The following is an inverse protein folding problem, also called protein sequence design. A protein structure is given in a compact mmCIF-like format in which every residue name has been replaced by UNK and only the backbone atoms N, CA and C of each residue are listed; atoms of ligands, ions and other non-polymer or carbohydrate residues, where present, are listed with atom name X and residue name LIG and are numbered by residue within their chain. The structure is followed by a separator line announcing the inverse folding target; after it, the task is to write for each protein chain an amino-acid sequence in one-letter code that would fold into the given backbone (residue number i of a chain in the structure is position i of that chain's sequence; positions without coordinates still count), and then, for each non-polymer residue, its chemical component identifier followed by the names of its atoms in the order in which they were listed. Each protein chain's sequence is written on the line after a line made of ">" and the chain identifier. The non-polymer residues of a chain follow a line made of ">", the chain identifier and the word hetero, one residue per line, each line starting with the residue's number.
data_IF_875739589206
#
_entry.id   IF_875739589206
#
_cell.length_a   1.000
_cell.length_b   1.000
_cell.length_c   1.000
_cell.angle_alpha   90.00
_cell.angle_beta   90.00
_cell.angle_gamma   90.00
#
_symmetry.space_group_name_H-M   'P 1'
#
loop_
_entity.id
_entity.type
_entity.pdbx_description
1 polymer ?
#
# COMPACT_ATOMS: atom_id res chain seq x y z
N UNK A 1 11.11 19.09 1.46
CA UNK A 1 10.54 17.81 1.57
C UNK A 1 11.65 16.86 2.60
N UNK A 2 11.03 16.47 3.99
CA UNK A 2 12.28 16.00 4.56
C UNK A 2 12.72 14.76 3.71
N UNK A 3 14.32 14.52 3.40
CA UNK A 3 14.27 13.38 3.15
C UNK A 3 14.21 11.96 3.39
N UNK A 4 14.11 11.53 4.46
CA UNK A 4 13.38 10.61 5.18
C UNK A 4 12.18 10.12 4.50
N UNK A 5 11.45 11.34 4.53
CA UNK A 5 9.81 10.95 4.14
C UNK A 5 9.68 10.42 2.62
N UNK A 6 10.33 11.49 1.95
CA UNK A 6 10.71 11.00 0.62
C UNK A 6 11.20 9.60 0.53
N UNK A 7 12.24 8.89 0.87
CA UNK A 7 12.93 7.86 1.10
C UNK A 7 12.08 6.84 1.29
N UNK A 8 11.55 6.66 2.00
CA UNK A 8 9.74 5.80 2.52
C UNK A 8 8.53 5.86 1.92
N UNK A 9 8.87 6.95 1.13
CA UNK A 9 7.82 7.03 0.00
C UNK A 9 8.22 5.92 -0.82
N UNK A 10 9.51 6.40 -1.59
CA UNK A 10 10.15 5.58 -2.60
C UNK A 10 9.88 3.83 -2.39
N UNK A 11 10.51 3.88 -1.00
CA UNK A 11 10.59 2.19 -0.56
C UNK A 11 9.38 1.60 -0.63
N UNK A 12 8.40 2.43 -0.39
CA UNK A 12 6.37 1.73 -0.35
C UNK A 12 6.58 1.05 -1.84
N UNK A 13 6.90 2.21 -2.86
CA UNK A 13 6.48 2.29 -4.21
C UNK A 13 7.30 1.17 -5.35
N UNK A 14 8.59 1.47 -4.87
CA UNK A 14 9.80 0.84 -5.75
C UNK A 14 9.37 -0.77 -4.86
N UNK A 15 9.26 -1.74 -5.82
CA UNK A 15 8.98 -3.04 -5.88
C UNK A 15 10.48 -4.05 -5.59
N UNK A 16 11.66 -3.38 -6.07
CA UNK A 16 13.09 -3.47 -5.71
C UNK A 16 13.15 -3.41 -4.35
N UNK A 17 13.26 -2.31 -3.78
CA UNK A 17 13.24 -1.30 -2.54
C UNK A 17 12.76 -2.32 -1.53
N UNK A 18 11.10 -2.50 -2.06
CA UNK A 18 10.50 -3.25 -1.22
C UNK A 18 10.70 -4.89 -0.37
N UNK A 19 11.57 -5.28 -1.71
CA UNK A 19 12.21 -6.68 -1.42
C UNK A 19 13.57 -7.07 -0.79
N UNK A 20 14.41 -5.75 -0.75
CA UNK A 20 15.72 -5.56 -0.69
C UNK A 20 16.48 -6.55 0.61
N UNK A 21 17.62 -6.81 0.22
CA UNK A 21 17.99 -7.14 1.20
C UNK A 21 18.40 -6.04 2.17
N UNK A 22 19.05 -6.32 2.99
CA UNK A 22 19.06 -5.48 4.42
C UNK A 22 20.10 -4.45 3.90
N UNK A 23 21.57 -4.89 3.12
CA UNK A 23 22.87 -4.53 3.03
C UNK A 23 22.37 -3.31 1.87
N UNK A 24 21.34 -3.78 1.03
CA UNK A 24 20.97 -2.84 0.20
C UNK A 24 20.08 -2.07 0.59
N UNK A 25 19.18 -1.91 1.47
CA UNK A 25 18.37 -0.66 1.92
C UNK A 25 19.17 0.16 2.68
N UNK A 26 20.62 -0.46 3.40
CA UNK A 26 21.28 0.20 4.19
C UNK A 26 22.79 1.32 2.95
N UNK A 27 22.56 0.74 1.97
CA UNK A 27 23.40 1.37 0.88
C UNK A 27 22.41 2.31 0.19
N UNK A 28 21.25 2.01 0.13
CA UNK A 28 20.24 2.82 -0.50
C UNK A 28 19.77 3.98 0.64
N UNK A 29 19.84 3.89 1.74
CA UNK A 29 19.88 5.10 3.18
C UNK A 29 21.18 6.05 3.29
N UNK A 30 22.11 5.30 2.81
CA UNK A 30 23.39 5.91 2.88
C UNK A 30 23.99 6.86 1.54
N UNK A 31 23.16 6.76 0.31
CA UNK A 31 23.22 6.96 -0.90
C UNK A 31 22.55 8.05 -0.39
N UNK A 32 21.04 8.12 -0.22
CA UNK A 32 19.95 9.00 0.18
C UNK A 32 20.34 9.94 1.31
N UNK A 33 21.91 10.25 1.94
CA UNK A 33 22.40 11.28 2.89
C UNK A 33 21.27 11.21 4.40
N UNK A 34 20.56 9.91 4.84
CA UNK A 34 19.80 9.80 5.55
C UNK A 34 20.64 10.07 7.13
N UNK A 35 20.61 10.58 7.91
CA UNK A 35 20.92 10.51 9.18
C UNK A 35 21.19 9.18 9.60
N UNK A 36 22.51 9.27 10.16
CA UNK A 36 23.22 7.35 10.66
C UNK A 36 22.33 7.02 12.43
N UNK A 37 21.70 7.62 12.72
CA UNK A 37 20.91 7.57 13.97
C UNK A 37 19.53 6.96 13.27
N UNK A 38 19.01 7.48 12.71
CA UNK A 38 17.96 7.57 11.57
C UNK A 38 17.83 6.11 10.77
N UNK A 39 18.66 5.88 10.13
CA UNK A 39 19.32 4.75 9.42
C UNK A 39 19.20 3.25 10.60
N UNK A 40 19.76 3.42 11.27
CA UNK A 40 20.09 2.09 12.46
C UNK A 40 18.31 1.86 12.51
N UNK A 41 17.48 3.18 12.97
CA UNK A 41 15.84 2.78 13.72
C UNK A 41 15.41 2.34 12.72
N UNK A 42 15.39 2.61 10.87
CA UNK A 42 15.43 2.04 10.01
C UNK A 42 15.24 0.37 9.76
N UNK A 43 16.73 0.20 9.84
CA UNK A 43 16.87 -1.10 9.68
C UNK A 43 16.54 -1.72 10.90
N UNK A 44 16.54 -0.85 11.52
CA UNK A 44 16.27 -2.21 12.94
C UNK A 44 14.65 -2.39 13.44
N UNK A 45 14.18 -1.82 11.91
CA UNK A 45 12.49 -1.82 12.27
C UNK A 45 11.31 -1.09 13.37
N UNK A 46 12.61 -0.14 14.19
CA UNK A 46 12.54 0.26 15.47
C UNK A 46 11.06 1.70 15.17
N UNK A 47 10.29 0.83 14.67
CA UNK A 47 9.21 2.17 15.16
C UNK A 47 8.82 3.19 15.88
N UNK A 48 9.19 3.07 17.17
CA UNK A 48 9.38 3.78 18.38
C UNK A 48 10.08 4.59 18.50
N UNK A 49 11.89 4.55 17.74
CA UNK A 49 12.80 5.20 17.46
C UNK A 49 12.71 6.21 16.40
N UNK A 50 11.92 5.53 15.03
CA UNK A 50 11.39 6.65 14.47
C UNK A 50 10.92 7.59 14.20
N UNK A 51 9.64 7.37 15.31
CA UNK A 51 8.52 8.11 15.90
C UNK A 51 9.29 9.48 16.49
N UNK A 52 10.62 9.15 17.94
CA UNK A 52 10.90 9.87 18.24
C UNK A 52 12.07 10.91 17.42
N UNK A 53 12.47 10.29 16.82
CA UNK A 53 13.56 10.76 15.92
C UNK A 53 12.80 12.18 14.80
N UNK A 54 12.24 11.15 14.60
CA UNK A 54 10.80 12.33 12.98
C UNK A 54 10.34 13.38 14.13
N UNK A 55 9.87 13.45 15.29
CA UNK A 55 9.23 14.31 16.16
C UNK A 55 7.65 13.47 16.28
N UNK A 56 7.09 13.13 17.48
CA UNK A 56 6.24 13.06 17.92
C UNK A 56 4.61 13.04 17.21
N UNK A 57 4.18 12.64 16.69
CA UNK A 57 3.01 12.83 16.01
C UNK A 57 1.82 11.89 16.33
N UNK A 58 0.79 11.94 16.96
CA UNK A 58 -0.27 11.38 16.91
C UNK A 58 -1.36 11.44 16.05
N UNK A 59 -1.03 10.50 15.07
CA UNK A 59 -2.05 10.29 13.42
C UNK A 59 -2.71 9.38 13.84
N UNK A 60 -4.31 9.92 13.55
CA UNK A 60 -5.78 9.29 14.13
C UNK A 60 -6.36 9.32 12.39
N UNK A 61 -6.42 8.36 11.74
CA UNK A 61 -7.14 8.43 10.59
C UNK A 61 -8.41 7.90 11.18
N UNK A 62 -9.33 8.91 10.41
CA UNK A 62 -11.00 7.87 10.03
C UNK A 62 -11.41 7.22 8.95
N UNK A 63 -11.16 6.54 8.93
CA UNK A 63 -12.31 5.49 7.93
C UNK A 63 -13.75 5.63 8.12
N UNK A 64 -14.02 6.34 6.88
CA UNK A 64 -15.20 6.15 6.54
C UNK A 64 -16.09 4.92 5.89
N UNK A 65 -16.74 4.15 6.34
CA UNK A 65 -17.41 3.77 5.26
C UNK A 65 -17.93 4.71 4.02
N UNK A 66 -17.73 3.72 2.54
CA UNK A 66 -18.41 4.32 1.67
C UNK A 66 -20.33 3.85 1.65
N UNK A 67 -20.74 5.17 1.26
CA UNK A 67 -22.03 5.10 1.19
C UNK A 67 -22.35 4.46 0.18
N UNK A 68 -23.49 3.00 0.60
CA UNK A 68 -23.82 2.37 -0.63
C UNK A 68 -24.92 3.31 -1.53
N UNK A 69 -24.69 3.81 -3.09
CA UNK A 69 -25.69 4.50 -3.78
C UNK A 69 -27.13 4.00 -3.85
N UNK A 70 -27.65 4.48 -3.50
CA UNK A 70 -29.32 4.08 -3.65
C UNK A 70 -29.69 4.46 -5.19
N UNK A 71 -29.42 3.26 -5.98
CA UNK A 71 -29.92 3.51 -7.40
C UNK A 71 -31.31 4.32 -7.47
N UNK A 72 -31.34 5.36 -7.50
CA UNK A 72 -32.33 6.43 -7.89
C UNK A 72 -32.30 6.32 -9.75
N UNK A 73 -33.06 5.03 -10.14
CA UNK A 73 -33.45 4.58 -11.67
C UNK A 73 -34.40 5.17 -12.22
N UNK A 74 -34.01 6.51 -12.89
CA UNK A 74 -35.24 6.93 -13.30
C UNK A 74 -34.51 7.17 -15.00
N UNK A 75 -35.18 6.96 -15.96
CA UNK A 75 -35.39 6.99 -17.33
C UNK A 75 -34.62 6.78 -18.35
N UNK A 76 -34.84 5.87 -19.50
CA UNK A 76 -34.75 6.05 -20.69
C UNK A 76 -33.20 5.57 -21.46
N UNK A 77 -33.41 4.39 -21.89
CA UNK A 77 -32.60 3.35 -22.78
C UNK A 77 -33.07 4.11 -24.64
N UNK A 78 -32.01 3.94 -25.12
CA UNK A 78 -32.15 2.93 -26.60
C UNK A 78 -30.68 2.51 -26.80
N UNK A 79 -30.61 1.02 -26.77
CA UNK A 79 -30.57 -0.12 -27.99
C UNK A 79 -29.45 0.29 -29.10
N UNK A 80 -28.50 -0.82 -28.73
CA UNK A 80 -28.18 -1.98 -30.18
C UNK A 80 -26.49 -2.17 -29.73
N UNK A 81 -25.81 -2.92 -29.90
CA UNK A 81 -26.19 -4.66 -30.58
C UNK A 81 -25.23 -5.18 -30.76
N UNK A 82 -25.14 -6.48 -30.05
CA UNK A 82 -23.72 -7.59 -30.79
C UNK A 82 -22.53 -8.18 -29.92
N UNK A 83 -23.02 -9.18 -29.45
CA UNK A 83 -22.37 -10.68 -29.69
C UNK A 83 -21.01 -10.87 -28.23
N UNK A 84 -21.75 -11.60 -27.51
CA UNK A 84 -20.70 -12.67 -27.01
C UNK A 84 -19.66 -13.09 -27.24
N UNK A 85 -18.61 -13.08 -25.98
CA UNK A 85 -17.74 -14.63 -25.85
C UNK A 85 -17.54 -15.13 -24.50
N UNK A 86 -18.84 -16.23 -24.50
CA UNK A 86 -18.34 -16.78 -23.23
C UNK A 86 -16.73 -17.59 -22.93
N UNK A 87 -16.59 -17.08 -21.82
CA UNK A 87 -15.33 -17.80 -21.06
C UNK A 87 -15.45 -18.16 -19.27
N UNK A 88 -16.79 -18.70 -19.32
CA UNK A 88 -16.71 -19.78 -17.90
C UNK A 88 -16.02 -20.74 -18.01
N UNK A 89 -15.18 -21.02 -16.65
CA UNK A 89 -14.59 -22.50 -16.09
C UNK A 89 -14.47 -22.35 -15.00
N UNK A 90 -15.27 -22.16 -14.31
CA UNK A 90 -16.27 -23.52 -13.27
C UNK A 90 -15.34 -24.12 -11.98
N UNK A 91 -15.85 -23.42 -11.14
CA UNK A 91 -15.85 -24.24 -9.70
C UNK A 91 -15.24 -25.18 -9.21
N UNK A 92 -14.60 -25.74 -8.02
CA UNK A 92 -14.68 -26.75 -7.38
C UNK A 92 -14.76 -26.56 -6.26
N UNK A 93 -16.24 -27.26 -5.97
CA UNK A 93 -16.23 -27.19 -4.35
C UNK A 93 -16.28 -27.36 -3.30
N UNK A 94 -16.73 -27.57 -2.27
CA UNK A 94 -16.06 -28.13 -0.45
C UNK A 94 -15.64 -29.63 -0.42
N UNK A 95 -14.60 -30.10 0.32
CA UNK A 95 -14.81 -31.04 0.96
C UNK A 95 -14.75 -30.77 2.96
N UNK A 96 -16.08 -31.44 3.09
CA UNK A 96 -16.21 -30.97 4.94
C UNK A 96 -14.79 -31.89 5.63
N UNK A 97 -14.73 -31.26 6.93
CA UNK A 97 -15.12 -31.59 8.65
C UNK A 97 -14.18 -33.13 8.64
N UNK A 98 -13.09 -33.31 9.23
CA UNK A 98 -12.41 -34.49 9.92
C UNK A 98 -11.92 -33.86 11.25
#
# INVERSE_FOLDING_TARGET
>A
MSNVIDFLERMGQDAHLRHASQDEVERALTGAQIDPELQAAILAKDQRQIEALLGHCNVSCMLMPGKEDEDEDTEESPSRDNEEVTSQSKSCTAASVG
#
